data_IF_054613679030
#
_entry.id   IF_054613679030
#
_cell.length_a   1.000
_cell.length_b   1.000
_cell.length_c   1.000
_cell.angle_alpha   90.00
_cell.angle_beta   90.00
_cell.angle_gamma   90.00
#
_symmetry.space_group_name_H-M   'P 1'
#
loop_
_entity.id
_entity.type
_entity.pdbx_description
1 polymer ?
#
# COMPACT_ATOMS: atom_id res chain seq x y z
N UNK A 1 13.29 -58.48 -16.82
CA UNK A 1 14.28 -57.62 -17.75
C UNK A 1 14.23 -56.49 -17.63
N UNK A 2 14.21 -55.62 -17.22
CA UNK A 2 15.98 -54.93 -17.02
C UNK A 2 16.24 -53.37 -16.52
N UNK A 3 16.80 -52.90 -15.41
CA UNK A 3 17.39 -51.76 -15.31
C UNK A 3 16.83 -50.67 -16.12
N UNK A 4 16.85 -49.38 -15.30
CA UNK A 4 17.99 -48.76 -14.38
C UNK A 4 17.14 -47.52 -13.92
N UNK A 5 17.33 -46.50 -12.32
CA UNK A 5 17.00 -45.26 -12.35
C UNK A 5 18.16 -44.45 -12.84
N UNK A 6 18.41 -43.44 -12.84
CA UNK A 6 19.84 -42.48 -12.26
C UNK A 6 18.98 -41.83 -11.85
N UNK A 7 19.83 -41.70 -10.72
CA UNK A 7 19.97 -40.77 -8.85
C UNK A 7 20.65 -39.32 -9.48
N UNK A 8 19.57 -38.42 -9.37
CA UNK A 8 19.99 -36.80 -8.93
C UNK A 8 21.35 -36.30 -8.03
N UNK A 9 22.58 -36.15 -8.44
CA UNK A 9 23.47 -35.87 -8.01
C UNK A 9 23.37 -34.76 -6.89
N UNK A 10 23.90 -35.31 -5.54
CA UNK A 10 24.53 -33.52 -4.67
C UNK A 10 25.67 -33.51 -5.46
N UNK A 11 25.60 -31.50 -4.97
CA UNK A 11 27.06 -30.76 -5.32
C UNK A 11 26.48 -29.43 -5.00
N UNK A 12 27.02 -28.60 -4.10
CA UNK A 12 28.04 -29.06 -3.38
C UNK A 12 27.99 -27.86 -2.25
N UNK A 13 28.20 -27.93 -1.12
CA UNK A 13 28.44 -27.17 -0.21
C UNK A 13 30.03 -26.43 -0.14
N UNK A 14 29.64 -24.81 -0.49
CA UNK A 14 31.05 -24.44 -1.02
C UNK A 14 31.41 -23.59 0.44
N UNK A 15 32.59 -24.21 1.37
CA UNK A 15 33.01 -23.55 2.66
C UNK A 15 34.24 -22.66 1.91
N UNK A 16 33.77 -21.89 2.15
CA UNK A 16 35.98 -20.72 1.55
C UNK A 16 36.52 -21.08 2.49
N UNK A 17 38.10 -21.34 2.00
CA UNK A 17 39.07 -21.56 3.08
C UNK A 17 39.36 -20.47 3.09
N UNK A 18 38.98 -19.50 4.66
CA UNK A 18 39.85 -18.63 5.18
C UNK A 18 40.54 -18.90 6.58
N UNK A 19 41.27 -19.47 6.62
CA UNK A 19 42.01 -19.36 7.82
C UNK A 19 43.09 -18.06 8.35
N UNK A 20 42.14 -17.37 8.90
CA UNK A 20 42.98 -16.10 9.83
C UNK A 20 43.96 -16.88 10.48
N UNK A 21 45.27 -16.52 10.35
CA UNK A 21 46.65 -17.03 10.85
C UNK A 21 46.17 -16.31 12.32
N UNK A 22 46.37 -16.35 13.37
CA UNK A 22 46.68 -15.72 14.50
C UNK A 22 48.41 -15.60 14.43
N UNK A 23 48.76 -14.45 14.61
CA UNK A 23 50.08 -13.86 14.97
C UNK A 23 50.19 -12.85 15.87
N UNK A 24 50.57 -13.24 17.21
CA UNK A 24 50.93 -12.21 17.82
C UNK A 24 52.25 -11.23 17.92
N UNK A 25 52.00 -9.98 17.89
CA UNK A 25 53.35 -9.08 18.18
C UNK A 25 52.95 -8.39 19.37
N UNK A 26 53.87 -8.88 20.65
CA UNK A 26 54.44 -7.86 21.51
C UNK A 26 55.24 -7.21 20.92
N UNK A 27 54.60 -5.69 20.26
CA UNK A 27 55.54 -4.48 20.16
C UNK A 27 55.18 -3.99 21.56
N UNK A 28 56.38 -3.46 22.27
CA UNK A 28 56.50 -2.57 23.71
C UNK A 28 56.90 -1.34 23.27
N UNK A 29 56.01 -0.56 22.36
CA UNK A 29 56.60 1.06 21.69
C UNK A 29 55.93 2.21 23.11
N UNK A 30 56.25 2.10 23.95
CA UNK A 30 56.28 3.59 25.06
C UNK A 30 56.38 4.54 23.91
N UNK A 31 55.61 5.21 23.24
CA UNK A 31 55.64 6.80 22.62
C UNK A 31 54.86 7.44 23.29
N UNK A 32 55.14 8.59 23.78
CA UNK A 32 53.84 9.01 24.37
C UNK A 32 52.93 10.03 23.73
N UNK A 33 51.89 9.69 24.59
CA UNK A 33 50.42 9.84 24.06
C UNK A 33 50.23 11.33 24.74
N UNK A 34 50.58 12.40 24.12
CA UNK A 34 49.85 13.29 24.68
C UNK A 34 48.64 13.20 24.79
N UNK A 35 47.98 13.81 26.43
CA UNK A 35 46.27 13.83 27.03
C UNK A 35 45.83 14.85 25.89
N UNK A 36 45.35 14.10 24.62
CA UNK A 36 44.20 15.87 24.37
C UNK A 36 43.27 15.85 25.25
N UNK A 37 43.33 17.02 25.08
CA UNK A 37 42.28 17.63 26.08
C UNK A 37 41.36 17.31 25.35
N UNK A 38 40.38 16.83 26.25
CA UNK A 38 38.63 16.16 25.81
C UNK A 38 37.79 17.30 25.57
N UNK A 39 37.30 16.71 23.88
CA UNK A 39 36.80 17.73 23.93
C UNK A 39 35.54 17.79 24.96
N UNK A 40 34.86 18.67 25.62
CA UNK A 40 33.83 18.55 26.88
C UNK A 40 32.62 17.86 25.72
N UNK A 41 31.74 17.01 25.80
CA UNK A 41 30.84 16.33 25.34
C UNK A 41 29.88 17.60 25.57
N UNK A 42 28.94 18.59 24.71
CA UNK A 42 28.04 18.97 24.82
C UNK A 42 27.12 18.30 24.82
N UNK A 43 26.44 17.95 26.28
CA UNK A 43 24.69 17.73 26.96
C UNK A 43 23.89 18.82 26.10
N UNK A 44 23.27 18.14 25.46
CA UNK A 44 21.51 18.85 25.68
C UNK A 44 21.19 19.43 26.93
N UNK A 45 20.74 20.58 26.85
CA UNK A 45 19.86 20.73 27.98
C UNK A 45 18.50 20.11 28.60
N UNK A 46 18.07 20.10 29.50
CA UNK A 46 16.55 19.71 29.78
C UNK A 46 15.89 20.44 28.98
N UNK A 47 15.71 21.95 29.28
CA UNK A 47 14.93 22.94 28.67
C UNK A 47 14.82 22.97 27.19
N UNK A 48 15.97 22.44 26.20
CA UNK A 48 16.40 22.52 25.19
C UNK A 48 15.26 21.14 24.24
N UNK A 49 15.59 20.53 25.28
CA UNK A 49 14.47 18.81 25.21
C UNK A 49 13.18 19.26 25.82
N UNK A 50 12.36 20.27 26.34
CA UNK A 50 11.33 20.42 26.79
C UNK A 50 10.79 21.19 25.64
N UNK A 51 11.64 22.44 24.53
CA UNK A 51 11.34 23.29 23.93
C UNK A 51 11.00 22.38 22.86
N UNK A 52 12.16 21.10 22.25
CA UNK A 52 11.84 20.39 21.32
C UNK A 52 11.00 19.65 21.31
N UNK A 53 10.25 19.22 22.19
CA UNK A 53 9.32 18.46 22.06
C UNK A 53 7.66 19.16 21.61
N UNK A 54 8.13 20.21 22.57
CA UNK A 54 6.78 21.43 22.52
C UNK A 54 6.59 21.73 20.77
N UNK A 55 7.55 22.10 20.33
CA UNK A 55 7.48 22.35 18.80
C UNK A 55 6.71 20.74 18.43
N UNK A 56 7.53 19.56 18.25
CA UNK A 56 6.78 18.66 17.70
C UNK A 56 5.23 17.76 17.94
N UNK A 57 5.20 18.60 19.12
CA UNK A 57 3.80 18.16 19.93
C UNK A 57 2.83 19.17 18.79
N UNK A 58 3.12 20.54 18.52
CA UNK A 58 2.02 21.28 17.90
C UNK A 58 2.55 20.67 16.22
N UNK A 59 3.49 20.76 15.57
CA UNK A 59 3.45 20.31 14.67
C UNK A 59 2.53 19.27 14.03
N UNK A 60 2.68 17.66 15.02
CA UNK A 60 1.99 16.57 14.67
C UNK A 60 0.31 16.79 15.05
N UNK A 61 0.18 17.58 15.76
CA UNK A 61 -1.26 17.73 16.21
C UNK A 61 -2.25 18.18 14.94
N UNK A 62 -1.26 18.91 13.87
CA UNK A 62 -2.00 19.76 12.05
C UNK A 62 -1.25 18.36 11.34
N UNK A 63 -0.56 18.05 11.68
CA UNK A 63 0.31 16.70 10.45
C UNK A 63 -0.72 15.74 10.39
N UNK A 64 -0.75 15.06 11.39
CA UNK A 64 -1.70 13.44 11.85
C UNK A 64 -2.88 13.79 11.13
N UNK A 65 -3.92 14.17 11.48
CA UNK A 65 -5.36 14.10 10.50
C UNK A 65 -4.95 14.73 9.49
N UNK A 66 -4.20 15.95 9.30
CA UNK A 66 -4.37 16.12 7.58
C UNK A 66 -3.52 14.47 6.84
N UNK A 67 -2.51 13.98 7.40
CA UNK A 67 -1.81 12.97 6.78
C UNK A 67 -3.19 11.78 6.19
N UNK A 68 -3.44 11.37 7.43
CA UNK A 68 -4.78 10.20 7.11
C UNK A 68 -5.73 10.35 6.53
N UNK A 69 -6.48 12.13 6.29
CA UNK A 69 -7.19 12.46 4.96
C UNK A 69 -6.48 12.21 3.84
N UNK A 70 -5.14 12.43 3.51
CA UNK A 70 -4.32 12.03 2.16
C UNK A 70 -4.70 11.00 1.75
N UNK A 71 -4.22 9.97 2.85
CA UNK A 71 -3.97 8.04 2.99
C UNK A 71 -5.50 8.04 2.79
N UNK A 72 -6.72 8.54 3.22
CA UNK A 72 -7.85 8.09 2.77
C UNK A 72 -8.59 8.43 1.29
N UNK A 73 -8.17 9.59 1.11
CA UNK A 73 -8.34 10.23 -0.98
C UNK A 73 -7.10 9.76 -1.61
N UNK A 74 -6.28 9.27 -1.23
CA UNK A 74 -5.71 8.50 -2.20
C UNK A 74 -6.13 6.90 -2.47
N UNK A 75 -6.51 5.90 -1.32
CA UNK A 75 -7.52 5.15 -1.15
C UNK A 75 -8.51 5.16 -2.49
N UNK A 76 -9.32 6.54 -2.24
CA UNK A 76 -10.26 6.49 -2.79
C UNK A 76 -9.84 6.82 -4.19
N UNK A 77 -8.99 7.79 -4.73
CA UNK A 77 -8.89 7.50 -6.05
C UNK A 77 -7.74 6.48 -6.86
N UNK A 78 -7.61 5.14 -6.24
CA UNK A 78 -7.12 3.84 -6.76
C UNK A 78 -8.84 3.11 -6.83
N UNK A 79 -9.53 3.46 -6.08
CA UNK A 79 -10.54 2.39 -6.21
C UNK A 79 -11.50 3.29 -7.26
N UNK A 80 -12.05 4.74 -7.73
CA UNK A 80 -12.09 5.25 -8.79
C UNK A 80 -10.96 4.51 -9.79
N UNK A 81 -10.24 4.46 -10.11
CA UNK A 81 -9.43 4.13 -11.31
C UNK A 81 -9.80 2.64 -11.26
N UNK A 82 -10.03 1.89 -10.82
CA UNK A 82 -10.53 0.48 -10.76
C UNK A 82 -11.73 0.63 -11.44
N UNK A 83 -12.90 1.29 -10.49
CA UNK A 83 -13.52 1.44 -11.41
C UNK A 83 -14.25 1.93 -12.58
N UNK A 84 -13.18 2.50 -13.16
CA UNK A 84 -12.86 2.85 -14.71
C UNK A 84 -12.68 1.76 -15.37
N UNK A 85 -11.63 0.99 -15.15
CA UNK A 85 -11.09 0.03 -15.67
C UNK A 85 -12.07 -1.34 -15.74
N UNK A 86 -13.12 -0.99 -14.55
CA UNK A 86 -14.19 -2.43 -14.78
C UNK A 86 -15.32 -1.93 -15.77
N UNK A 87 -15.41 -0.65 -15.66
CA UNK A 87 -16.42 0.60 -16.96
C UNK A 87 -16.06 0.01 -18.47
N UNK A 88 -14.42 0.01 -18.42
CA UNK A 88 -13.97 -0.23 -19.73
C UNK A 88 -13.95 -1.79 -20.09
N UNK A 89 -14.07 -2.74 -18.86
CA UNK A 89 -14.14 -4.14 -19.39
C UNK A 89 -15.60 -4.62 -19.35
N UNK A 90 -16.77 -3.83 -18.85
CA UNK A 90 -18.11 -4.27 -19.45
C UNK A 90 -18.53 -3.57 -21.30
N UNK A 91 -17.44 -2.66 -21.14
CA UNK A 91 -18.00 -2.26 -22.67
C UNK A 91 -17.42 -3.29 -23.70
N UNK A 92 -15.89 -3.95 -23.36
CA UNK A 92 -15.66 -5.01 -24.57
C UNK A 92 -16.65 -6.46 -24.02
N UNK A 93 -16.75 -6.58 -23.02
CA UNK A 93 -17.45 -7.91 -22.50
C UNK A 93 -19.05 -7.35 -23.46
N UNK A 94 -19.51 -6.36 -23.80
CA UNK A 94 -20.96 -5.86 -24.66
C UNK A 94 -20.70 -6.47 -25.62
N UNK A 95 -19.65 -6.28 -26.16
CA UNK A 95 -18.76 -6.54 -27.64
C UNK A 95 -19.12 -7.94 -27.85
N UNK A 96 -18.71 -8.70 -26.90
CA UNK A 96 -18.48 -10.18 -27.08
C UNK A 96 -19.81 -10.84 -26.73
N UNK A 97 -20.76 -10.66 -25.84
CA UNK A 97 -21.63 -11.48 -25.35
C UNK A 97 -22.78 -11.18 -25.46
N UNK A 98 -22.82 -9.70 -26.13
CA UNK A 98 -23.90 -8.90 -26.35
C UNK A 98 -25.28 -8.83 -24.70
N UNK A 99 -24.68 -8.70 -23.68
CA UNK A 99 -25.02 -8.59 -22.31
C UNK A 99 -23.55 -7.59 -21.86
N UNK A 100 -24.21 -7.65 -20.63
CA UNK A 100 -22.75 -6.53 -19.58
C UNK A 100 -23.17 -8.30 -18.60
N UNK A 101 -21.83 -8.03 -17.72
CA UNK A 101 -20.71 -8.73 -17.00
C UNK A 101 -22.06 -9.11 -15.60
N UNK A 102 -22.54 -10.03 -14.90
CA UNK A 102 -23.38 -10.05 -13.83
C UNK A 102 -22.51 -9.94 -12.80
N UNK A 103 -20.97 -9.56 -13.05
CA UNK A 103 -20.00 -9.76 -11.26
C UNK A 103 -18.83 -9.20 -11.97
N UNK A 104 -17.63 -9.10 -11.22
CA UNK A 104 -16.11 -8.84 -11.29
C UNK A 104 -15.15 -11.07 -12.26
N UNK A 105 -16.15 -11.15 -11.39
CA UNK A 105 -15.32 -12.87 -12.01
C UNK A 105 -15.42 -13.07 -13.51
N UNK A 106 -16.85 -12.57 -13.99
CA UNK A 106 -17.12 -12.74 -15.28
C UNK A 106 -16.43 -11.95 -16.05
N UNK A 107 -15.85 -10.84 -15.63
CA UNK A 107 -14.91 -10.17 -16.29
C UNK A 107 -13.67 -10.31 -16.13
N UNK A 108 -13.06 -11.20 -15.55
CA UNK A 108 -11.77 -11.78 -15.30
C UNK A 108 -11.10 -10.91 -14.41
N UNK A 109 -11.81 -9.78 -13.59
CA UNK A 109 -11.29 -9.11 -12.19
C UNK A 109 -11.33 -9.28 -11.26
N UNK A 110 -10.68 -8.92 -10.38
CA UNK A 110 -10.85 -8.49 -8.60
C UNK A 110 -10.47 -7.59 -8.68
N UNK A 111 -10.60 -7.22 -7.29
CA UNK A 111 -10.35 -5.95 -6.29
C UNK A 111 -8.80 -5.77 -6.12
N UNK A 112 -8.15 -4.89 -6.78
CA UNK A 112 -6.29 -4.71 -6.38
C UNK A 112 -6.11 -4.87 -4.67
N UNK A 113 -5.27 -5.92 -4.26
CA UNK A 113 -4.75 -6.61 -3.01
C UNK A 113 -4.84 -5.03 -2.25
N UNK A 114 -4.03 -4.34 -2.63
CA UNK A 114 -3.89 -2.96 -2.12
C UNK A 114 -5.33 -2.57 -1.54
N UNK A 115 -6.59 -2.81 -2.25
CA UNK A 115 -8.01 -1.79 -1.89
C UNK A 115 -8.91 -3.14 -0.98
N UNK A 116 -8.27 -4.43 -1.55
CA UNK A 116 -9.66 -5.34 -1.12
C UNK A 116 -9.84 -5.67 0.49
N UNK A 117 -8.97 -5.00 1.42
CA UNK A 117 -9.08 -5.06 2.72
C UNK A 117 -9.96 -3.29 2.99
N UNK A 118 -10.13 -2.09 1.69
CA UNK A 118 -10.82 -1.21 2.32
C UNK A 118 -11.69 -1.19 1.23
N UNK A 119 -12.19 -1.87 0.56
CA UNK A 119 -13.57 -2.09 -0.29
C UNK A 119 -13.73 -3.07 -0.82
N UNK A 120 -15.81 -2.96 -0.84
CA UNK A 120 -15.76 -4.46 -1.23
C UNK A 120 -16.55 -3.75 -2.82
N UNK A 121 -16.40 -3.88 -3.76
CA UNK A 121 -16.82 -3.41 -5.13
C UNK A 121 -17.64 -4.70 -6.31
N UNK A 122 -19.12 -4.39 -6.35
CA UNK A 122 -20.12 -5.02 -6.82
C UNK A 122 -20.11 -4.66 -7.98
N UNK A 123 -21.05 -5.60 -9.10
CA UNK A 123 -21.22 -5.12 -10.73
C UNK A 123 -22.70 -5.80 -10.54
N UNK A 124 -23.63 -4.82 -10.95
CA UNK A 124 -24.69 -5.40 -10.74
C UNK A 124 -25.37 -4.77 -12.26
N UNK A 125 -25.59 -5.95 -13.30
CA UNK A 125 -26.22 -4.96 -14.55
C UNK A 125 -28.29 -4.55 -15.10
N UNK A 126 -28.11 -4.13 -15.19
CA UNK A 126 -29.31 -3.93 -15.82
C UNK A 126 -29.81 -3.94 -17.23
N UNK A 127 -30.52 -5.48 -17.31
CA UNK A 127 -31.51 -5.48 -18.92
C UNK A 127 -32.59 -4.58 -19.26
N UNK A 128 -33.37 -3.84 -18.00
CA UNK A 128 -34.19 -2.43 -18.48
C UNK A 128 -33.45 -1.76 -20.30
N UNK A 129 -34.29 -1.50 -21.01
CA UNK A 129 -34.23 -0.45 -21.84
C UNK A 129 -33.77 1.28 -21.43
N UNK A 130 -32.37 1.28 -21.75
CA UNK A 130 -31.50 0.95 -22.27
C UNK A 130 -30.64 0.00 -21.59
N UNK A 131 -30.12 -0.60 -21.64
CA UNK A 131 -29.08 -1.77 -21.07
C UNK A 131 -28.46 -1.26 -20.24
N UNK A 132 -27.45 -1.36 -19.21
CA UNK A 132 -26.68 -0.64 -18.36
C UNK A 132 -25.84 -1.95 -17.20
N UNK A 133 -25.23 -0.68 -16.53
CA UNK A 133 -24.80 -1.80 -15.62
C UNK A 133 -24.78 -0.45 -14.43
N UNK A 134 -24.13 -0.94 -13.01
CA UNK A 134 -23.97 -0.24 -11.97
C UNK A 134 -22.45 -1.02 -11.15
N UNK A 135 -21.57 -0.49 -11.07
CA UNK A 135 -20.10 -0.56 -9.82
C UNK A 135 -20.49 0.54 -8.67
N UNK A 136 -20.67 -0.21 -8.01
CA UNK A 136 -20.36 0.15 -6.66
C UNK A 136 -19.43 -0.20 -5.64
N UNK A 137 -18.44 0.73 -4.95
CA UNK A 137 -17.19 0.78 -3.97
C UNK A 137 -17.96 0.80 -2.62
N UNK A 138 -18.18 -0.26 -2.28
CA UNK A 138 -18.24 0.21 -0.45
C UNK A 138 -17.56 0.42 0.20
N UNK A 139 -17.05 1.13 1.34
CA UNK A 139 -15.70 0.72 1.82
C UNK A 139 -15.86 0.02 2.94
N UNK A 140 -14.60 -0.46 3.93
CA UNK A 140 -14.91 -1.29 4.92
C UNK A 140 -13.79 -1.13 5.93
N UNK A 141 -13.61 -1.11 6.69
CA UNK A 141 -12.34 -1.30 7.54
C UNK A 141 -11.98 0.17 8.25
N UNK A 142 -10.67 0.82 8.21
CA UNK A 142 -10.50 2.04 8.64
C UNK A 142 -10.82 2.84 7.34
N UNK A 143 -11.56 2.66 5.96
CA UNK A 143 -11.78 3.66 5.35
C UNK A 143 -13.36 3.71 5.70
N UNK A 144 -13.91 3.29 6.04
CA UNK A 144 -15.35 2.89 6.60
C UNK A 144 -15.30 4.17 7.19
N UNK A 145 -14.59 3.87 8.53
CA UNK A 145 -15.32 5.17 9.58
C UNK A 145 -14.07 6.80 9.11
N UNK A 146 -13.11 6.47 8.03
CA UNK A 146 -12.34 7.44 7.67
C UNK A 146 -13.06 8.13 6.74
N UNK A 147 -13.81 7.64 6.37
CA UNK A 147 -14.13 8.09 4.59
C UNK A 147 -15.82 8.33 4.25
N UNK A 148 -16.64 8.78 5.92
CA UNK A 148 -17.73 8.84 5.91
C UNK A 148 -18.66 10.10 4.96
N UNK A 149 -17.66 11.14 5.09
CA UNK A 149 -18.32 12.40 3.88
C UNK A 149 -18.68 11.71 2.57
N UNK A 150 -17.94 10.80 2.28
CA UNK A 150 -18.63 10.13 0.86
C UNK A 150 -18.99 8.65 1.02
N UNK A 151 -18.64 8.24 1.66
CA UNK A 151 -19.10 6.48 1.62
C UNK A 151 -18.95 5.75 0.73
N UNK A 152 -19.95 5.06 0.22
CA UNK A 152 -20.11 4.07 -1.15
C UNK A 152 -20.31 5.06 -2.48
N UNK A 153 -18.99 4.95 -3.50
CA UNK A 153 -19.12 4.98 -4.22
C UNK A 153 -19.84 4.35 -5.40
N UNK A 154 -20.39 5.15 -6.25
CA UNK A 154 -20.90 4.55 -7.42
C UNK A 154 -21.15 4.95 -8.86
N UNK A 155 -20.89 4.20 -9.59
CA UNK A 155 -20.54 4.40 -11.19
C UNK A 155 -21.61 3.38 -11.96
N UNK A 156 -21.84 4.32 -13.01
CA UNK A 156 -23.03 3.91 -13.86
C UNK A 156 -22.62 3.60 -15.23
N UNK A 157 -23.26 2.88 -16.35
CA UNK A 157 -22.56 3.29 -17.70
C UNK A 157 -23.31 3.88 -18.44
N UNK A 158 -23.63 5.17 -17.37
CA UNK A 158 -24.57 6.43 -18.25
C UNK A 158 -22.81 7.40 -17.94
N UNK A 159 -22.05 6.92 -17.27
CA UNK A 159 -20.76 8.01 -16.37
C UNK A 159 -21.34 8.85 -15.42
N UNK A 160 -22.75 8.21 -14.84
CA UNK A 160 -23.06 9.19 -13.85
C UNK A 160 -22.52 8.97 -12.28
N UNK A 161 -21.57 9.44 -12.01
CA UNK A 161 -20.83 9.03 -10.61
C UNK A 161 -21.82 9.80 -9.21
N UNK A 162 -21.93 9.03 -8.45
CA UNK A 162 -22.23 9.86 -6.94
C UNK A 162 -21.59 8.79 -6.14
N UNK A 163 -21.70 9.75 -4.60
CA UNK A 163 -21.58 9.03 -3.06
C UNK A 163 -22.68 9.27 -2.80
N UNK A 164 -22.76 8.60 -1.69
CA UNK A 164 -23.58 7.52 -0.39
C UNK A 164 -23.39 8.91 0.66
N UNK A 165 -21.89 9.94 0.75
CA UNK A 165 -21.84 10.45 2.03
C UNK A 165 -22.52 11.67 1.12
N UNK A 166 -22.03 12.78 1.86
CA UNK A 166 -22.70 14.27 1.83
C UNK A 166 -21.70 14.93 0.97
N UNK A 167 -20.73 15.01 1.16
CA UNK A 167 -19.49 15.60 1.15
C UNK A 167 -19.39 16.04 -0.84
N UNK A 168 -18.68 17.17 -0.85
CA UNK A 168 -18.77 17.56 -2.59
C UNK A 168 -17.83 16.78 -2.78
N UNK A 169 -16.57 16.76 -2.66
CA UNK A 169 -15.54 16.44 -3.34
C UNK A 169 -15.07 14.55 -3.46
N UNK A 170 -15.93 13.59 -3.74
CA UNK A 170 -16.05 12.41 -3.60
C UNK A 170 -15.47 11.81 -5.16
N UNK A 171 -15.59 12.41 -5.80
CA UNK A 171 -14.79 12.08 -7.38
C UNK A 171 -13.97 12.81 -8.06
N UNK A 172 -12.74 13.52 -7.22
CA UNK A 172 -12.16 14.56 -7.83
C UNK A 172 -10.85 14.23 -6.53
#
# INVERSE_FOLDING_TARGET
>A
MGHRSPAVRHGGMVTPPFRVKGQIGAGTDAAGAMPGRGARARGFTLVELMIAVAIIAILAAVAIPNYSRHVVRSHRAAIESFMLEVSGAQERFLVDNRAYAANLGALGMSVPSAQSTRYDVTVTPNAALPPGYSIVATPKGSQLSADTGCGTLTLTSAGARSASGGGTDCWN
#
